data_IF_836708407414
#
_entry.id   IF_836708407414
#
_cell.length_a   1.000
_cell.length_b   1.000
_cell.length_c   1.000
_cell.angle_alpha   90.00
_cell.angle_beta   90.00
_cell.angle_gamma   90.00
#
_symmetry.space_group_name_H-M   'P 1'
#
loop_
_entity.id
_entity.type
_entity.pdbx_description
1 polymer ?
#
# COMPACT_ATOMS: atom_id res chain seq x y z
N UNK A 1 -50.08 30.81 27.32
CA UNK A 1 -48.90 31.04 27.76
C UNK A 1 -47.87 29.15 27.64
N UNK A 2 -47.65 28.79 26.88
CA UNK A 2 -47.32 27.59 27.19
C UNK A 2 -46.19 27.12 25.81
N UNK A 3 -45.80 28.35 25.04
CA UNK A 3 -44.85 27.84 24.17
C UNK A 3 -43.24 29.04 24.29
N UNK A 4 -43.19 29.65 25.22
CA UNK A 4 -42.40 30.71 25.24
C UNK A 4 -40.79 29.97 26.33
N UNK A 5 -41.34 28.99 26.72
CA UNK A 5 -39.93 28.66 27.54
C UNK A 5 -39.20 27.02 26.87
N UNK A 6 -39.02 27.02 25.59
CA UNK A 6 -38.28 26.16 25.06
C UNK A 6 -37.27 26.30 24.17
N UNK A 7 -37.19 27.67 23.62
CA UNK A 7 -36.10 28.63 23.09
C UNK A 7 -35.07 28.98 23.62
N UNK A 8 -35.07 29.34 24.93
CA UNK A 8 -34.17 29.60 25.67
C UNK A 8 -33.38 28.77 26.58
N UNK A 9 -33.68 27.43 26.41
CA UNK A 9 -33.13 26.72 26.72
C UNK A 9 -31.54 25.72 25.61
N UNK A 10 -32.13 26.01 24.14
CA UNK A 10 -31.94 25.25 23.12
C UNK A 10 -30.14 26.45 23.32
N UNK A 11 -30.27 27.36 23.78
CA UNK A 11 -29.55 28.79 23.13
C UNK A 11 -28.45 28.65 24.39
N UNK A 12 -28.71 28.13 25.65
CA UNK A 12 -27.69 27.94 26.90
C UNK A 12 -26.98 26.99 26.46
N UNK A 13 -26.99 25.67 26.45
CA UNK A 13 -26.18 24.75 25.68
C UNK A 13 -25.24 25.02 24.66
N UNK A 14 -25.86 26.02 24.10
CA UNK A 14 -24.63 26.03 23.01
C UNK A 14 -23.44 27.37 23.36
N UNK A 15 -23.75 27.93 24.43
CA UNK A 15 -22.89 28.82 25.04
C UNK A 15 -22.04 28.54 25.99
N UNK A 16 -21.61 27.16 26.41
CA UNK A 16 -21.00 26.60 27.51
C UNK A 16 -19.85 25.92 27.29
N UNK A 17 -20.08 25.36 25.48
CA UNK A 17 -18.58 24.74 24.86
C UNK A 17 -18.02 25.87 23.82
N UNK A 18 -18.24 27.36 24.37
CA UNK A 18 -16.71 28.34 24.14
C UNK A 18 -15.78 28.64 24.44
N UNK A 19 -15.42 27.87 25.61
CA UNK A 19 -14.09 27.86 25.91
C UNK A 19 -12.90 27.57 25.99
N UNK A 20 -12.83 26.70 24.97
CA UNK A 20 -11.89 25.94 24.00
C UNK A 20 -11.55 26.07 22.46
N UNK A 21 -10.90 27.56 22.13
CA UNK A 21 -10.94 27.74 20.56
C UNK A 21 -10.23 26.14 20.15
N UNK A 22 -11.49 25.38 19.56
CA UNK A 22 -11.06 24.07 18.61
C UNK A 22 -10.95 24.61 17.16
N UNK A 23 -9.35 24.59 16.80
CA UNK A 23 -8.89 24.25 15.10
C UNK A 23 -9.02 23.32 14.73
N UNK A 24 -10.19 22.94 14.01
CA UNK A 24 -10.67 21.90 13.00
C UNK A 24 -10.56 22.45 11.52
N UNK A 25 -10.13 21.58 10.65
CA UNK A 25 -10.11 21.58 9.42
C UNK A 25 -10.67 20.16 8.90
N UNK A 26 -11.97 20.65 8.49
CA UNK A 26 -13.06 19.45 7.62
C UNK A 26 -12.92 19.36 6.39
N UNK A 27 -12.03 20.50 5.71
CA UNK A 27 -12.20 20.12 4.14
C UNK A 27 -13.53 20.10 3.41
N UNK A 28 -14.90 20.49 3.88
CA UNK A 28 -15.70 21.00 3.97
C UNK A 28 -16.29 22.12 3.27
N UNK A 29 -15.90 23.04 3.85
CA UNK A 29 -16.00 24.78 3.48
C UNK A 29 -15.69 25.22 2.17
N UNK A 30 -15.73 26.46 2.13
CA UNK A 30 -15.90 27.40 0.78
C UNK A 30 -14.22 27.19 0.16
N UNK A 31 -13.37 27.58 1.48
CA UNK A 31 -12.20 27.23 0.93
C UNK A 31 -11.71 26.02 2.44
N UNK A 32 -11.61 24.79 1.57
CA UNK A 32 -11.39 23.58 2.32
C UNK A 32 -9.73 23.70 3.15
N UNK A 33 -9.01 24.43 3.63
CA UNK A 33 -7.99 24.26 4.10
C UNK A 33 -8.06 25.54 5.35
N UNK A 34 -8.99 26.19 5.13
CA UNK A 34 -9.06 27.07 6.09
C UNK A 34 -9.73 26.73 7.49
N UNK A 35 -9.39 26.78 8.88
CA UNK A 35 -9.50 26.24 9.89
C UNK A 35 -11.40 26.85 10.02
N UNK A 36 -11.90 26.12 11.17
CA UNK A 36 -13.08 26.40 11.59
C UNK A 36 -13.54 27.72 12.11
N UNK A 37 -12.03 28.37 12.88
CA UNK A 37 -12.09 29.53 13.53
C UNK A 37 -11.87 30.69 12.51
N UNK A 38 -11.61 30.45 11.28
CA UNK A 38 -11.09 31.24 9.99
C UNK A 38 -9.99 31.80 10.20
N UNK A 39 -8.88 31.47 11.06
CA UNK A 39 -7.90 32.22 11.48
C UNK A 39 -6.52 31.47 10.38
N UNK A 40 -6.38 30.20 10.31
CA UNK A 40 -5.64 28.77 10.21
C UNK A 40 -5.67 28.40 8.74
N UNK A 41 -4.61 28.77 8.35
CA UNK A 41 -4.65 28.16 6.97
C UNK A 41 -3.99 27.19 6.76
N UNK A 42 -4.36 25.58 5.92
CA UNK A 42 -3.16 24.47 5.85
C UNK A 42 -2.27 24.70 4.74
N UNK A 43 -1.08 24.99 4.46
CA UNK A 43 -0.35 25.05 3.03
C UNK A 43 -0.14 23.67 2.35
N UNK A 44 -1.28 23.22 1.45
CA UNK A 44 -1.06 22.16 0.09
C UNK A 44 -0.08 21.75 -0.32
N UNK A 45 1.01 20.89 -0.19
CA UNK A 45 1.86 20.42 -1.42
C UNK A 45 1.17 19.41 -2.39
N UNK A 46 1.35 19.96 -3.95
CA UNK A 46 0.87 18.73 -4.22
C UNK A 46 1.37 19.01 -5.70
N UNK A 47 1.54 18.01 -6.80
CA UNK A 47 2.22 18.29 -7.71
C UNK A 47 0.50 18.18 -9.14
N UNK A 48 -0.25 18.00 -8.19
CA UNK A 48 -1.74 18.40 -8.79
C UNK A 48 -2.26 19.22 -9.01
N UNK A 49 -2.28 19.82 -10.53
CA UNK A 49 -3.17 21.31 -10.64
C UNK A 49 -4.81 21.50 -9.84
N UNK A 50 -5.01 20.47 -9.57
CA UNK A 50 -6.47 20.47 -9.00
C UNK A 50 -6.25 19.50 -7.17
N UNK A 51 -6.09 19.92 -5.99
CA UNK A 51 -6.35 18.80 -5.15
C UNK A 51 -7.65 17.83 -5.12
N UNK A 52 -7.57 16.90 -4.96
CA UNK A 52 -8.96 16.07 -4.86
C UNK A 52 -9.36 15.46 -3.88
N UNK A 53 -10.92 15.95 -3.64
CA UNK A 53 -11.35 15.67 -2.49
C UNK A 53 -12.49 15.16 -2.55
N UNK A 54 -12.22 13.84 -1.77
CA UNK A 54 -13.15 12.58 -1.97
C UNK A 54 -14.19 12.51 -0.72
N UNK A 55 -15.24 11.57 -0.82
CA UNK A 55 -16.28 11.68 0.64
C UNK A 55 -15.46 10.89 1.81
N UNK A 56 -15.69 11.59 2.61
CA UNK A 56 -14.31 11.83 3.73
C UNK A 56 -15.72 11.19 5.14
N UNK A 57 -14.93 11.09 6.26
CA UNK A 57 -15.59 10.22 7.39
C UNK A 57 -17.39 11.24 7.43
N UNK A 58 -16.64 12.43 7.86
CA UNK A 58 -17.79 13.53 7.99
C UNK A 58 -17.46 14.57 6.06
N UNK A 59 -18.66 15.03 5.57
CA UNK A 59 -18.23 15.48 4.42
C UNK A 59 -17.71 15.43 3.45
N UNK A 60 -15.93 15.97 3.05
CA UNK A 60 -15.02 15.70 2.43
C UNK A 60 -13.64 15.25 3.33
N UNK A 61 -13.14 13.95 2.16
CA UNK A 61 -11.36 14.28 2.68
C UNK A 61 -10.68 14.62 1.85
N UNK A 62 -9.46 15.02 2.06
CA UNK A 62 -8.06 15.31 0.52
C UNK A 62 -7.53 13.99 0.41
N UNK A 63 -7.68 13.92 -1.01
CA UNK A 63 -6.98 12.03 -1.44
C UNK A 63 -5.03 12.81 -1.48
N UNK A 64 -4.34 12.46 -0.78
CA UNK A 64 -2.98 11.94 -0.85
C UNK A 64 -2.82 10.90 -1.93
N UNK A 65 -1.18 11.00 -2.29
CA UNK A 65 -1.02 10.01 -3.38
C UNK A 65 0.64 9.40 -3.23
N UNK A 66 0.78 9.18 -1.76
CA UNK A 66 2.47 8.83 -1.04
C UNK A 66 3.27 9.53 -1.45
N UNK A 67 3.24 10.64 -2.19
CA UNK A 67 4.81 11.44 -2.61
C UNK A 67 4.88 12.52 -2.79
N UNK A 68 4.16 12.91 -3.11
CA UNK A 68 3.53 14.65 -3.52
C UNK A 68 2.50 15.40 -2.53
N UNK A 69 1.34 14.47 -2.32
CA UNK A 69 0.67 15.67 -1.57
C UNK A 69 0.55 15.28 0.01
N UNK A 70 0.36 16.14 0.61
CA UNK A 70 0.77 16.65 2.35
C UNK A 70 0.40 18.20 2.92
N UNK A 71 0.47 18.11 3.98
CA UNK A 71 0.02 20.04 4.70
C UNK A 71 0.81 20.12 5.42
N UNK A 72 0.87 20.98 5.33
CA UNK A 72 1.53 21.75 6.99
C UNK A 72 0.95 23.18 7.06
N UNK A 73 1.04 23.52 8.49
CA UNK A 73 0.76 24.71 8.85
C UNK A 73 1.79 25.26 10.57
N UNK A 74 1.60 26.29 11.07
CA UNK A 74 2.12 27.17 11.92
C UNK A 74 1.12 27.21 12.56
N UNK A 75 0.94 26.57 14.17
CA UNK A 75 0.23 26.92 15.43
C UNK A 75 0.93 27.96 16.48
N UNK A 76 0.41 28.91 16.94
CA UNK A 76 0.32 29.74 18.05
C UNK A 76 -0.48 29.34 18.99
N UNK A 77 0.40 29.28 20.46
CA UNK A 77 -0.14 28.94 21.81
C UNK A 77 -0.09 27.38 21.85
N UNK A 78 -0.21 26.96 23.09
CA UNK A 78 -0.20 26.01 23.71
C UNK A 78 -1.07 24.70 22.69
N UNK A 79 0.00 23.38 22.15
CA UNK A 79 -1.07 22.32 21.27
C UNK A 79 -1.02 21.02 22.45
N UNK A 80 -2.33 20.79 23.10
CA UNK A 80 -2.53 19.92 23.93
C UNK A 80 -2.26 18.32 23.18
N UNK A 81 -3.23 18.40 21.97
CA UNK A 81 -3.62 17.36 21.27
C UNK A 81 -3.55 17.43 19.72
N UNK A 82 -3.20 16.84 18.99
CA UNK A 82 -3.83 16.83 17.70
C UNK A 82 -4.31 15.57 17.12
N UNK A 83 -5.17 15.85 16.39
CA UNK A 83 -6.11 14.26 15.90
C UNK A 83 -6.62 14.65 14.22
N UNK A 84 -6.97 13.28 13.81
CA UNK A 84 -7.53 13.30 12.33
C UNK A 84 -8.01 11.77 11.98
N UNK A 85 -8.36 11.93 11.00
CA UNK A 85 -9.08 10.61 10.79
C UNK A 85 -8.30 10.22 8.99
N UNK A 86 -7.78 8.72 8.50
CA UNK A 86 -6.98 8.30 7.90
C UNK A 86 -7.64 7.07 7.40
N UNK A 87 -7.25 7.31 6.00
CA UNK A 87 -7.58 5.62 5.26
C UNK A 87 -6.53 5.75 4.41
N UNK A 88 -5.59 4.43 4.32
CA UNK A 88 -4.53 3.55 3.74
C UNK A 88 -5.27 3.32 2.52
N UNK A 89 -4.76 3.48 1.18
CA UNK A 89 -4.48 2.77 0.69
C UNK A 89 -3.85 1.41 0.17
N UNK A 90 -2.64 2.08 0.53
CA UNK A 90 -1.29 1.37 0.40
C UNK A 90 -0.22 1.75 1.36
N UNK A 91 0.35 0.46 2.18
CA UNK A 91 1.46 0.86 2.63
C UNK A 91 2.26 2.27 2.28
N UNK A 92 3.21 2.83 2.70
CA UNK A 92 4.29 4.18 2.51
C UNK A 92 5.44 3.22 1.90
N UNK A 93 6.37 3.84 0.61
CA UNK A 93 7.23 2.96 0.61
C UNK A 93 8.48 3.08 1.56
N UNK A 94 8.55 4.23 2.37
CA UNK A 94 8.99 3.98 3.53
C UNK A 94 8.49 4.41 4.96
N UNK A 95 8.92 4.51 5.82
CA UNK A 95 8.28 4.78 7.15
C UNK A 95 7.72 6.45 6.46
N UNK A 96 6.38 6.73 6.77
CA UNK A 96 5.65 7.95 6.65
C UNK A 96 4.49 8.06 7.60
N UNK A 97 4.43 9.38 8.04
CA UNK A 97 3.59 10.19 8.70
C UNK A 97 2.32 10.36 8.97
N UNK A 98 1.50 10.14 9.26
CA UNK A 98 -0.15 10.23 9.79
C UNK A 98 -0.26 11.78 9.75
N UNK A 99 0.35 12.14 11.19
CA UNK A 99 0.83 13.40 11.67
C UNK A 99 1.69 13.46 12.50
N UNK A 100 1.81 14.73 12.75
CA UNK A 100 3.13 15.27 13.72
C UNK A 100 3.22 16.65 13.61
N UNK A 101 3.95 17.07 14.97
CA UNK A 101 4.28 18.70 15.55
C UNK A 101 5.55 18.38 15.07
N UNK A 102 6.39 19.87 14.88
CA UNK A 102 7.80 19.92 15.64
C UNK A 102 8.05 21.47 16.42
N UNK A 103 8.76 21.74 16.93
CA UNK A 103 8.88 23.20 17.48
C UNK A 103 10.07 23.63 16.93
N UNK A 104 10.16 24.91 17.45
CA UNK A 104 10.83 25.68 16.59
C UNK A 104 12.96 25.71 16.82
N UNK A 105 13.05 24.90 17.90
CA UNK A 105 14.18 24.15 18.01
C UNK A 105 14.66 23.09 16.96
N UNK A 106 13.48 22.05 16.65
CA UNK A 106 13.73 21.27 15.52
C UNK A 106 13.41 20.02 15.94
N UNK A 107 13.10 19.79 17.41
CA UNK A 107 12.63 18.86 17.76
C UNK A 107 11.08 18.42 17.26
N UNK A 108 10.89 17.62 17.21
CA UNK A 108 9.43 16.62 16.30
C UNK A 108 9.26 15.40 17.00
N UNK A 109 7.65 15.46 17.32
CA UNK A 109 7.18 13.96 17.51
C UNK A 109 5.93 13.75 16.28
N UNK A 110 5.97 12.54 16.01
CA UNK A 110 4.80 12.12 14.94
C UNK A 110 4.29 10.84 14.85
N UNK A 111 3.00 10.65 14.59
CA UNK A 111 2.60 9.21 14.71
C UNK A 111 2.82 8.84 12.91
N UNK A 112 3.73 7.78 13.27
CA UNK A 112 3.91 6.71 11.23
C UNK A 112 3.63 5.49 11.31
N UNK A 113 3.57 5.32 9.96
CA UNK A 113 3.27 3.75 9.73
C UNK A 113 4.47 3.96 8.52
N UNK A 114 5.31 2.06 9.18
CA UNK A 114 6.29 1.92 8.35
C UNK A 114 5.76 0.86 6.81
N UNK A 115 6.47 0.32 6.09
CA UNK A 115 6.20 -0.41 5.09
C UNK A 115 5.34 -1.29 5.11
N UNK A 116 5.16 -1.99 6.27
CA UNK A 116 4.78 -2.99 6.61
C UNK A 116 3.31 -2.88 7.24
N UNK A 117 2.91 -1.85 7.51
CA UNK A 117 1.64 -1.18 8.51
C UNK A 117 1.97 -1.50 9.73
N UNK A 118 2.75 -0.84 10.78
CA UNK A 118 3.29 -0.74 11.90
C UNK A 118 3.09 0.21 12.17
N UNK A 119 2.50 0.63 13.49
CA UNK A 119 2.18 2.02 14.15
C UNK A 119 3.42 2.35 14.65
N UNK A 120 3.99 3.21 14.48
CA UNK A 120 5.47 3.77 15.15
C UNK A 120 5.01 5.19 15.60
N UNK A 121 6.01 5.44 16.66
CA UNK A 121 6.19 6.62 17.30
C UNK A 121 7.54 7.47 16.22
N UNK A 122 7.18 8.63 15.94
CA UNK A 122 9.12 9.18 15.19
C UNK A 122 8.86 10.24 15.99
N UNK A 123 10.64 10.57 16.21
CA UNK A 123 11.28 11.35 17.29
C UNK A 123 12.37 11.66 16.23
N UNK A 124 12.37 13.25 16.51
CA UNK A 124 13.28 13.77 15.51
C UNK A 124 13.68 14.78 16.53
N UNK A 125 15.25 14.91 16.44
CA UNK A 125 16.04 16.31 17.12
C UNK A 125 17.20 16.52 16.30
N UNK A 126 17.78 17.50 15.97
CA UNK A 126 18.54 18.22 15.21
C UNK A 126 19.19 17.47 13.90
N UNK A 127 18.04 16.95 12.99
CA UNK A 127 18.05 16.59 12.38
C UNK A 127 18.38 15.08 12.22
N UNK A 128 18.25 14.41 13.18
CA UNK A 128 18.60 12.51 13.67
C UNK A 128 16.65 11.94 14.12
N UNK A 129 16.76 10.97 12.95
CA UNK A 129 15.19 10.46 12.89
C UNK A 129 15.18 9.22 14.15
N UNK A 130 14.49 8.55 14.76
CA UNK A 130 14.32 7.43 15.39
C UNK A 130 12.88 7.00 15.54
N UNK A 131 12.39 5.28 15.21
CA UNK A 131 11.07 5.53 15.46
C UNK A 131 10.87 3.90 16.14
N UNK A 132 9.80 4.07 17.24
CA UNK A 132 10.03 3.27 18.51
C UNK A 132 8.40 2.56 18.00
N UNK A 133 8.26 1.04 17.80
CA UNK A 133 7.22 0.56 17.68
C UNK A 133 6.11 0.42 18.83
N UNK A 134 4.79 0.93 18.13
CA UNK A 134 3.84 0.79 19.25
C UNK A 134 2.97 -0.45 18.98
N UNK A 135 3.66 -1.76 18.61
CA UNK A 135 3.20 -3.11 18.39
C UNK A 135 2.18 -3.23 18.33
N UNK A 136 1.62 -2.85 17.08
CA UNK A 136 0.12 -2.75 16.38
C UNK A 136 -0.11 -2.02 14.88
N UNK A 137 -0.51 -2.94 14.10
CA UNK A 137 -0.70 -2.62 12.32
C UNK A 137 -1.94 -2.48 12.17
N UNK A 138 -1.89 -1.01 11.72
CA UNK A 138 -3.03 -0.64 11.24
C UNK A 138 -3.23 -1.53 9.54
N UNK A 139 -4.97 -1.39 9.64
CA UNK A 139 -5.44 -2.22 7.78
C UNK A 139 -5.55 -0.93 7.11
N UNK A 140 -5.36 -1.38 5.87
CA UNK A 140 -5.78 -0.74 4.67
C UNK A 140 -7.26 -0.72 4.45
N UNK A 141 -7.74 0.32 3.75
CA UNK A 141 -9.32 0.28 3.08
C UNK A 141 -10.12 0.47 4.65
N UNK A 142 -9.86 0.96 5.30
CA UNK A 142 -10.26 1.32 6.62
C UNK A 142 -10.16 2.48 7.39
N UNK A 143 -11.16 3.00 7.43
CA UNK A 143 -10.80 4.62 8.10
C UNK A 143 -10.25 4.15 9.86
N UNK A 144 -9.57 5.46 10.13
CA UNK A 144 -8.59 4.81 11.08
C UNK A 144 -8.64 6.29 11.62
N UNK A 145 -9.09 6.33 13.23
CA UNK A 145 -9.17 7.94 14.29
C UNK A 145 -7.46 7.97 15.20
N UNK A 146 -7.06 8.45 14.91
CA UNK A 146 -5.51 9.05 14.82
C UNK A 146 -5.41 9.95 16.11
N UNK A 147 -4.83 9.57 17.60
CA UNK A 147 -4.50 10.96 18.69
C UNK A 147 -2.90 10.92 18.91
N UNK A 148 -2.60 11.96 18.61
CA UNK A 148 -1.04 12.01 19.72
C UNK A 148 -1.69 13.54 20.40
N UNK A 149 -1.24 13.01 21.71
CA UNK A 149 -1.68 13.79 22.70
C UNK A 149 -0.42 14.02 23.60
N UNK A 150 -0.20 15.39 23.40
CA UNK A 150 1.14 16.09 23.93
C UNK A 150 1.25 16.09 25.36
N UNK A 151 0.22 16.46 26.10
CA UNK A 151 0.36 16.52 27.37
C UNK A 151 0.01 15.03 28.74
N UNK A 152 -0.66 14.12 27.58
CA UNK A 152 -0.46 12.63 28.31
C UNK A 152 1.14 11.70 27.77
N UNK A 153 1.96 12.32 26.71
CA UNK A 153 2.73 11.74 26.46
C UNK A 153 2.47 10.58 25.65
N UNK A 154 1.22 10.43 24.54
CA UNK A 154 0.41 9.36 24.65
C UNK A 154 0.32 9.48 23.06
N UNK A 155 -0.55 8.36 21.98
CA UNK A 155 -0.88 8.03 21.39
C UNK A 155 -1.89 7.19 21.48
N UNK A 156 -3.25 7.22 20.52
CA UNK A 156 -4.33 6.97 20.60
C UNK A 156 -4.61 6.56 19.54
N UNK A 157 -5.18 5.24 19.04
CA UNK A 157 -5.40 4.85 18.30
C UNK A 157 -6.73 4.06 17.89
N UNK A 158 -7.70 4.45 16.98
CA UNK A 158 -9.42 4.12 17.37
C UNK A 158 -10.38 4.51 18.67
N UNK A 159 -9.87 5.03 19.22
CA UNK A 159 -10.49 5.48 21.04
C UNK A 159 -9.37 4.60 21.65
N UNK A 160 -8.59 3.79 21.44
CA UNK A 160 -7.52 3.28 22.41
C UNK A 160 -6.57 3.48 22.51
N UNK A 161 -6.07 4.03 23.83
CA UNK A 161 -4.55 4.64 24.59
C UNK A 161 -3.74 3.34 24.28
N UNK A 162 -2.12 3.85 23.45
CA UNK A 162 -1.51 3.53 23.05
C UNK A 162 -0.06 3.49 24.11
N UNK A 163 0.58 2.08 25.03
CA UNK A 163 1.83 2.05 25.49
C UNK A 163 2.56 2.93 24.74
N UNK A 164 3.61 4.03 25.29
CA UNK A 164 4.33 4.78 24.74
C UNK A 164 5.42 4.59 25.71
N UNK A 165 7.05 3.49 25.05
CA UNK A 165 8.30 3.68 26.20
C UNK A 165 8.91 4.45 25.97
N UNK A 166 9.34 5.58 24.80
CA UNK A 166 9.58 6.60 24.88
C UNK A 166 9.37 7.98 24.37
N UNK A 167 9.22 8.71 24.86
CA UNK A 167 9.14 10.40 24.31
C UNK A 167 10.18 11.61 24.16
N UNK A 168 9.98 12.27 23.52
CA UNK A 168 10.67 13.45 23.04
C UNK A 168 11.16 14.17 24.56
N UNK A 169 11.98 14.17 25.02
CA UNK A 169 12.21 15.08 26.26
C UNK A 169 12.62 16.95 26.14
N UNK A 170 12.55 17.19 24.76
CA UNK A 170 12.78 18.35 24.70
C UNK A 170 12.23 19.35 23.75
N UNK A 171 10.58 18.73 23.73
CA UNK A 171 9.60 19.15 23.10
C UNK A 171 9.25 20.57 23.71
N UNK A 172 9.41 21.79 22.69
CA UNK A 172 9.24 23.19 23.80
C UNK A 172 8.09 23.72 23.33
N UNK A 173 7.30 24.24 24.42
CA UNK A 173 5.67 24.89 23.97
C UNK A 173 6.13 26.19 23.43
N UNK A 174 4.79 26.76 22.63
CA UNK A 174 4.80 27.72 21.74
C UNK A 174 4.59 27.97 20.28
N UNK A 175 5.19 28.06 19.86
CA UNK A 175 5.00 28.29 18.01
C UNK A 175 5.56 26.85 17.73
N UNK A 176 4.42 26.05 16.99
CA UNK A 176 4.86 24.81 16.34
C UNK A 176 4.44 24.33 15.13
N UNK A 177 5.40 23.82 14.24
CA UNK A 177 5.06 23.22 12.77
C UNK A 177 4.01 21.80 13.26
N UNK A 178 2.82 22.08 12.46
CA UNK A 178 2.00 20.86 11.88
C UNK A 178 2.44 20.77 11.25
N UNK A 179 2.29 19.15 10.78
CA UNK A 179 2.48 18.49 9.47
C UNK A 179 1.95 17.45 9.67
N UNK A 180 0.78 17.21 8.30
CA UNK A 180 -0.02 16.01 8.39
C UNK A 180 -0.02 15.11 6.88
N UNK A 181 0.46 14.18 6.72
CA UNK A 181 0.34 13.31 5.68
C UNK A 181 1.47 12.52 5.42
N UNK A 182 2.76 13.73 5.49
CA UNK A 182 4.38 13.26 5.84
C UNK A 182 5.08 13.60 6.87
N UNK A 183 6.24 12.53 7.14
CA UNK A 183 7.08 12.75 7.77
C UNK A 183 7.79 14.03 8.03
N UNK A 184 8.53 14.48 9.09
CA UNK A 184 9.50 15.15 8.97
C UNK A 184 10.73 15.20 8.59
N UNK A 185 11.34 13.76 8.71
CA UNK A 185 12.21 13.57 7.69
C UNK A 185 12.29 13.00 6.27
N UNK A 186 13.40 13.95 5.62
CA UNK A 186 13.17 14.12 4.64
C UNK A 186 14.37 12.75 3.92
N UNK A 187 13.21 12.44 3.11
CA UNK A 187 14.11 11.15 2.59
C UNK A 187 13.20 10.84 0.75
N UNK A 188 13.85 10.81 -0.12
CA UNK A 188 13.82 10.95 -1.83
C UNK A 188 14.44 10.08 -2.73
N UNK A 189 13.34 9.52 -3.52
CA UNK A 189 14.03 9.06 -4.55
C UNK A 189 13.94 9.56 -5.57
N UNK A 190 14.98 9.93 -6.38
CA UNK A 190 15.00 11.33 -6.67
C UNK A 190 14.14 12.75 -6.99
N UNK A 191 13.49 13.13 -7.30
CA UNK A 191 12.73 14.31 -6.86
C UNK A 191 11.48 13.94 -5.51
N UNK A 192 11.19 12.50 -5.78
CA UNK A 192 9.30 12.05 -5.15
C UNK A 192 9.70 12.10 -3.28
N UNK A 193 9.01 12.51 -2.90
CA UNK A 193 9.20 11.96 -1.34
C UNK A 193 8.62 10.90 -1.13
N UNK A 194 8.97 10.01 0.03
CA UNK A 194 9.10 8.69 0.35
C UNK A 194 8.42 8.08 1.36
N UNK A 195 8.34 9.20 2.26
CA UNK A 195 7.94 9.46 3.39
C UNK A 195 6.21 9.67 3.87
N UNK A 196 5.58 9.91 2.75
CA UNK A 196 4.38 10.35 2.42
C UNK A 196 3.72 9.74 2.48
N UNK A 197 1.99 9.73 3.22
CA UNK A 197 0.80 8.43 2.79
C UNK A 197 0.30 8.46 1.61
N UNK A 198 -0.11 7.40 0.90
CA UNK A 198 -0.97 7.39 -0.51
C UNK A 198 -2.39 6.99 1.02
N UNK A 199 -3.54 7.90 0.45
CA UNK A 199 -4.60 7.66 0.86
C UNK A 199 -5.80 8.73 1.34
N UNK A 200 -6.29 8.75 2.27
CA UNK A 200 -6.94 10.05 2.61
C UNK A 200 -6.96 10.43 4.29
N UNK A 201 -7.39 11.67 4.09
CA UNK A 201 -7.17 12.79 5.29
C UNK A 201 -8.13 13.76 5.83
N UNK A 202 -8.91 13.59 6.54
CA UNK A 202 -10.25 13.87 7.32
C UNK A 202 -10.01 14.41 8.67
N UNK A 203 -11.27 15.56 8.87
CA UNK A 203 -11.46 15.91 10.05
C UNK A 203 -9.64 16.40 11.23
N UNK A 204 -9.13 17.13 10.80
CA UNK A 204 -7.90 17.59 11.57
C UNK A 204 -8.21 18.35 12.67
N UNK A 205 -7.94 18.13 13.86
CA UNK A 205 -8.22 18.68 14.77
C UNK A 205 -7.25 18.73 15.87
N UNK A 206 -7.24 20.36 16.42
CA UNK A 206 -6.07 20.84 17.17
C UNK A 206 -7.15 21.31 18.45
N UNK A 207 -7.46 20.10 19.54
CA UNK A 207 -8.26 20.25 20.91
C UNK A 207 -7.54 19.45 21.62
N UNK A 208 -8.12 19.71 23.01
CA UNK A 208 -7.59 19.17 24.17
C UNK A 208 -8.87 17.41 24.30
N UNK A 209 -7.69 16.36 24.10
CA UNK A 209 -8.52 15.11 23.86
C UNK A 209 -8.41 14.92 25.51
N UNK A 210 -9.68 14.40 25.46
CA UNK A 210 -10.79 13.70 26.46
C UNK A 210 -10.81 11.98 26.07
N UNK A 211 -10.35 11.48 26.76
CA UNK A 211 -10.50 9.57 26.75
C UNK A 211 -11.55 9.04 27.54
N UNK A 212 -11.76 10.08 28.46
CA UNK A 212 -12.97 9.80 29.04
C UNK A 212 -14.59 10.33 29.30
N UNK A 213 -14.91 11.12 27.80
CA UNK A 213 -15.94 11.55 26.94
C UNK A 213 -16.72 9.98 26.26
N UNK A 214 -17.66 9.65 26.32
CA UNK A 214 -18.61 8.67 25.89
C UNK A 214 -19.15 9.34 24.57
N UNK A 215 -19.46 10.20 24.30
CA UNK A 215 -19.98 11.00 23.16
C UNK A 215 -18.60 11.03 21.91
N UNK A 216 -17.06 11.43 22.44
CA UNK A 216 -16.21 10.87 21.79
C UNK A 216 -15.86 9.67 21.14
N UNK A 217 -16.05 8.54 22.01
CA UNK A 217 -16.47 7.78 21.28
C UNK A 217 -17.40 6.91 20.54
N UNK A 218 -18.32 7.42 21.00
CA UNK A 218 -19.51 6.93 20.01
C UNK A 218 -19.07 7.69 18.92
N UNK A 219 -18.49 8.62 18.63
CA UNK A 219 -18.62 9.34 17.56
C UNK A 219 -17.33 8.79 16.45
N UNK A 220 -15.93 8.25 17.55
CA UNK A 220 -15.01 7.37 16.40
C UNK A 220 -15.91 6.10 16.59
N UNK A 221 -16.78 5.32 16.95
CA UNK A 221 -17.21 4.48 17.08
C UNK A 221 -18.15 4.64 15.35
N UNK A 222 -18.62 5.37 15.03
CA UNK A 222 -19.47 5.39 14.34
C UNK A 222 -18.83 5.66 12.93
N UNK A 223 -17.99 6.63 12.99
CA UNK A 223 -16.38 6.90 11.96
C UNK A 223 -15.73 5.72 11.56
N UNK A 224 -15.48 4.69 12.19
CA UNK A 224 -14.56 3.52 11.90
C UNK A 224 -15.98 2.33 11.01
N UNK A 225 -17.17 2.56 11.00
CA UNK A 225 -18.11 1.81 10.43
C UNK A 225 -18.15 2.33 9.43
N UNK A 226 -17.85 3.71 8.44
CA UNK A 226 -17.47 3.82 7.69
C UNK A 226 -16.57 3.62 6.62
N UNK A 227 -16.74 3.18 4.87
CA UNK A 227 -16.19 2.72 4.02
C UNK A 227 -15.47 3.87 3.54
N UNK A 228 -14.10 4.15 3.35
CA UNK A 228 -13.64 4.99 2.80
C UNK A 228 -13.46 4.76 1.17
N UNK A 229 -13.58 5.57 0.84
CA UNK A 229 -13.74 6.12 -0.98
C UNK A 229 -12.41 5.99 -1.66
N UNK A 230 -11.93 4.86 -1.71
CA UNK A 230 -10.39 4.98 -1.69
C UNK A 230 -10.27 5.31 -3.80
N UNK A 231 -11.22 4.45 -4.45
CA UNK A 231 -11.04 4.68 -5.76
C UNK A 231 -10.98 5.85 -6.33
N UNK A 232 -10.21 6.03 -7.43
CA UNK A 232 -9.94 7.56 -8.46
C UNK A 232 -10.79 7.55 -9.34
N UNK A 233 -11.88 8.48 -8.77
CA UNK A 233 -12.53 9.10 -9.81
C UNK A 233 -12.87 9.04 -11.14
N UNK A 234 -13.57 8.66 -12.37
CA UNK A 234 -13.31 8.42 -13.94
C UNK A 234 -13.24 9.62 -14.35
N UNK A 235 -13.71 10.72 -13.39
CA UNK A 235 -13.92 12.53 -14.24
C UNK A 235 -12.65 12.81 -14.07
N UNK A 236 -11.37 12.15 -12.78
CA UNK A 236 -10.02 12.80 -13.25
C UNK A 236 -9.83 12.17 -14.64
N UNK A 237 -9.95 11.45 -15.48
CA UNK A 237 -9.35 11.23 -16.84
C UNK A 237 -10.20 11.66 -18.06
N UNK A 238 -11.31 12.72 -17.65
CA UNK A 238 -12.30 12.90 -18.44
C UNK A 238 -11.62 13.83 -19.59
N UNK A 239 -10.38 14.67 -19.37
CA UNK A 239 -9.64 15.52 -19.78
C UNK A 239 -8.19 14.78 -20.43
N UNK A 240 -7.87 13.62 -19.90
CA UNK A 240 -6.38 13.16 -20.32
C UNK A 240 -6.51 11.90 -21.78
N UNK A 241 -6.60 13.07 -22.43
CA UNK A 241 -6.24 12.54 -23.88
C UNK A 241 -4.91 11.88 -24.12
N UNK A 242 -3.77 11.63 -23.31
CA UNK A 242 -3.27 10.55 -23.31
C UNK A 242 -3.27 9.29 -23.03
N UNK A 243 -3.73 8.99 -21.81
CA UNK A 243 -4.49 8.08 -21.21
C UNK A 243 -5.01 7.26 -22.52
N UNK A 244 -5.00 5.33 -22.49
CA UNK A 244 -5.52 4.26 -23.78
C UNK A 244 -6.52 4.34 -23.11
N UNK A 245 -7.77 3.79 -24.46
CA UNK A 245 -8.99 3.67 -24.09
C UNK A 245 -9.39 2.03 -24.44
N UNK A 246 -8.69 1.51 -24.51
CA UNK A 246 -8.63 -0.04 -24.51
C UNK A 246 -7.46 -0.75 -24.43
N UNK A 247 -6.37 -0.23 -23.72
CA UNK A 247 -5.62 -1.03 -22.73
C UNK A 247 -5.36 -0.83 -21.47
N UNK A 248 -5.58 -1.67 -20.96
CA UNK A 248 -5.63 -1.93 -19.49
C UNK A 248 -4.15 -1.37 -18.88
N UNK A 249 -5.14 -0.18 -17.90
CA UNK A 249 -3.84 0.71 -17.28
C UNK A 249 -4.32 1.22 -16.12
N UNK A 250 -3.08 1.19 -14.59
CA UNK A 250 -3.78 1.38 -13.49
C UNK A 250 -4.44 3.19 -12.98
N UNK A 251 -5.39 3.38 -12.23
CA UNK A 251 -5.65 4.77 -12.17
C UNK A 251 -5.00 5.49 -11.53
N UNK A 252 -3.42 5.18 -11.24
CA UNK A 252 -2.60 6.14 -10.43
C UNK A 252 -1.29 5.45 -9.99
N UNK A 253 0.31 5.59 -10.24
CA UNK A 253 1.00 4.84 -9.75
C UNK A 253 2.00 3.67 -10.51
N UNK A 254 3.17 3.46 -10.20
CA UNK A 254 4.13 2.57 -10.90
C UNK A 254 3.28 1.12 -10.96
N UNK A 255 3.32 0.53 -12.16
CA UNK A 255 3.03 -0.74 -12.95
C UNK A 255 4.41 -1.23 -13.37
N UNK A 256 4.02 -2.37 -13.35
CA UNK A 256 4.89 -3.54 -14.12
C UNK A 256 3.65 -4.61 -15.02
N UNK A 257 3.98 -5.63 -15.91
CA UNK A 257 3.41 -6.77 -16.67
C UNK A 257 2.10 -7.44 -15.70
N UNK A 258 1.49 -7.81 -16.57
CA UNK A 258 0.82 -8.64 -16.48
C UNK A 258 0.95 -9.81 -16.14
N UNK A 259 -0.30 -10.36 -15.12
CA UNK A 259 0.15 -11.76 -14.74
C UNK A 259 -0.95 -12.67 -14.41
N UNK A 260 -0.93 -13.78 -14.05
CA UNK A 260 -1.91 -14.86 -13.40
C UNK A 260 -3.82 -14.36 -14.35
N UNK A 261 -3.76 -14.75 -15.53
CA UNK A 261 -5.15 -13.96 -15.69
C UNK A 261 -5.62 -15.91 -15.77
N UNK A 262 -7.22 -15.46 -15.34
CA UNK A 262 -8.11 -16.66 -14.74
C UNK A 262 -9.30 -16.02 -15.47
N UNK A 263 -10.28 -17.36 -15.66
CA UNK A 263 -12.10 -16.78 -15.81
C UNK A 263 -12.59 -17.71 -14.45
N UNK A 264 -13.02 -17.17 -13.63
CA UNK A 264 -13.99 -17.28 -12.59
C UNK A 264 -15.30 -16.79 -12.89
N UNK A 265 -16.15 -17.40 -12.31
CA UNK A 265 -17.57 -17.25 -12.24
C UNK A 265 -18.14 -16.13 -13.38
N UNK A 266 -17.70 -16.50 -14.70
CA UNK A 266 -18.31 -15.52 -15.53
C UNK A 266 -17.25 -14.24 -15.72
N UNK A 267 -16.34 -13.70 -14.50
CA UNK A 267 -15.75 -12.78 -14.84
C UNK A 267 -13.86 -13.21 -15.32
N UNK A 268 -13.43 -12.30 -15.87
CA UNK A 268 -12.14 -12.32 -15.76
C UNK A 268 -11.18 -11.71 -15.07
N UNK A 269 -10.12 -11.92 -14.74
CA UNK A 269 -9.02 -11.54 -13.82
C UNK A 269 -8.03 -11.48 -14.09
N UNK A 270 -7.04 -10.58 -13.99
CA UNK A 270 -5.78 -10.76 -14.16
C UNK A 270 -4.66 -9.52 -12.77
N UNK A 271 -3.47 -10.03 -12.75
CA UNK A 271 -2.91 -9.04 -11.44
C UNK A 271 -1.79 -8.69 -12.49
N UNK A 272 -1.40 -7.79 -11.72
CA UNK A 272 -0.05 -6.71 -12.13
C UNK A 272 1.50 -6.25 -10.87
N UNK A 273 1.82 -6.23 -11.37
CA UNK A 273 2.77 -5.86 -10.25
C UNK A 273 2.79 -4.32 -10.36
N UNK A 274 2.51 -4.16 -8.80
CA UNK A 274 2.08 -2.23 -8.91
C UNK A 274 2.54 -1.47 -7.38
N UNK A 275 3.23 -0.56 -7.46
CA UNK A 275 3.53 0.51 -6.13
C UNK A 275 2.33 0.80 -6.27
N UNK A 276 1.75 1.19 -5.26
CA UNK A 276 0.71 2.00 -4.94
C UNK A 276 0.64 3.39 -4.37
N UNK A 277 2.12 3.48 -3.79
CA UNK A 277 2.38 4.31 -3.22
C UNK A 277 3.43 5.56 -4.05
N UNK A 278 3.76 5.32 -4.54
CA UNK A 278 4.49 5.91 -5.64
C UNK A 278 4.81 5.53 -7.28
N UNK A 279 5.54 6.46 -8.10
CA UNK A 279 5.38 6.03 -9.36
C UNK A 279 6.62 5.57 -9.82
N UNK A 280 7.23 5.11 -8.95
CA UNK A 280 8.54 4.20 -9.31
C UNK A 280 8.53 2.97 -8.80
N UNK A 281 9.81 1.99 -9.36
CA UNK A 281 9.97 0.51 -9.14
C UNK A 281 9.96 0.50 -7.32
N UNK A 282 9.10 0.50 -6.39
CA UNK A 282 9.48 0.29 -4.83
C UNK A 282 8.64 -1.35 -4.54
N UNK A 283 7.91 -0.67 -3.31
CA UNK A 283 7.41 -1.73 -2.84
C UNK A 283 6.09 -2.19 -3.26
N UNK A 284 6.44 -3.59 -4.25
CA UNK A 284 5.67 -4.37 -5.39
C UNK A 284 4.34 -4.85 -4.74
N UNK A 285 2.90 -4.13 -4.72
CA UNK A 285 1.97 -5.22 -4.77
C UNK A 285 1.41 -5.97 -6.02
N UNK A 286 0.61 -6.78 -5.40
CA UNK A 286 -0.13 -7.37 -6.83
C UNK A 286 -1.44 -6.31 -7.15
N UNK A 287 -1.39 -5.86 -7.88
CA UNK A 287 -2.78 -4.76 -8.31
C UNK A 287 -3.28 -5.96 -9.00
N UNK A 288 -5.09 -5.63 -9.23
CA UNK A 288 -5.99 -6.56 -9.31
C UNK A 288 -6.96 -5.93 -10.33
N UNK A 289 -7.24 -6.53 -11.32
CA UNK A 289 -8.46 -5.71 -12.30
C UNK A 289 -9.17 -7.63 -12.73
N UNK A 290 -10.46 -6.74 -12.57
CA UNK A 290 -12.18 -7.83 -13.25
C UNK A 290 -12.47 -7.04 -14.16
N UNK A 291 -12.87 -8.07 -15.48
CA UNK A 291 -13.75 -7.41 -16.69
C UNK A 291 -14.87 -8.64 -16.84
N UNK A 292 -15.87 -8.14 -17.51
CA UNK A 292 -16.96 -8.98 -17.75
C UNK A 292 -16.16 -9.39 -19.24
N UNK A 293 -15.86 -9.00 -19.82
CA UNK A 293 -15.31 -9.46 -21.61
C UNK A 293 -14.25 -8.81 -22.25
N UNK A 294 -13.32 -8.58 -20.97
CA UNK A 294 -11.46 -8.48 -21.40
C UNK A 294 -11.27 -7.38 -22.49
N UNK A 295 -12.76 -6.55 -22.13
CA UNK A 295 -12.17 -5.26 -23.01
C UNK A 295 -12.74 -3.93 -21.56
N UNK A 296 -13.70 -4.10 -21.17
CA UNK A 296 -13.64 -3.11 -19.88
C UNK A 296 -13.21 -3.97 -18.73
N UNK A 297 -12.21 -2.92 -18.14
CA UNK A 297 -11.74 -3.32 -16.88
C UNK A 297 -12.13 -2.67 -15.56
N UNK A 298 -12.48 -3.22 -14.33
CA UNK A 298 -12.47 -2.34 -13.37
C UNK A 298 -11.40 -2.80 -12.63
N UNK A 299 -10.64 -1.61 -12.28
CA UNK A 299 -9.21 -1.98 -11.11
C UNK A 299 -10.22 -2.30 -9.54
N UNK A 300 -9.31 -3.19 -9.01
CA UNK A 300 -9.77 -3.54 -7.78
C UNK A 300 -8.73 -3.41 -6.85
N UNK A 301 -8.76 -3.17 -5.39
CA UNK A 301 -8.30 -3.45 -5.03
C UNK A 301 -7.01 -4.10 -4.83
N UNK A 302 -5.41 -3.97 -4.25
CA UNK A 302 -4.81 -4.76 -4.22
C UNK A 302 -4.74 -6.17 -4.34
N UNK A 303 -4.66 -7.55 -4.81
CA UNK A 303 -4.84 -8.49 -4.04
C UNK A 303 -3.52 -9.06 -3.02
N UNK A 304 -2.75 -8.92 -3.34
CA UNK A 304 -1.24 -9.18 -2.49
C UNK A 304 -0.49 -7.55 -2.19
N UNK A 305 -0.07 -7.62 -0.46
CA UNK A 305 1.17 -6.92 -0.17
C UNK A 305 2.02 -7.51 0.53
N UNK A 306 3.16 -7.02 0.14
CA UNK A 306 4.14 -7.15 1.14
C UNK A 306 4.52 -7.21 2.20
N UNK A 307 3.77 -7.95 3.67
CA UNK A 307 3.86 -7.71 4.62
C UNK A 307 4.55 -9.12 5.63
N UNK A 308 4.80 -9.51 5.09
CA UNK A 308 5.54 -11.08 6.13
C UNK A 308 7.43 -10.40 5.24
N UNK A 309 7.90 -11.65 6.20
CA UNK A 309 9.42 -11.65 5.99
C UNK A 309 9.70 -12.14 5.27
N UNK A 310 9.17 -13.74 4.35
CA UNK A 310 9.36 -14.06 3.10
C UNK A 310 9.18 -13.38 1.86
N UNK A 311 8.47 -11.91 1.95
CA UNK A 311 7.97 -11.26 0.74
C UNK A 311 8.59 -9.95 1.16
N UNK A 312 8.83 -9.51 2.29
CA UNK A 312 9.22 -8.08 2.96
C UNK A 312 9.68 -7.13 1.45
N UNK A 313 10.49 -8.02 0.35
CA UNK A 313 10.89 -6.62 -0.52
C UNK A 313 9.90 -6.94 -2.00
N UNK A 314 9.06 -7.31 -1.59
CA UNK A 314 7.59 -7.43 -2.50
C UNK A 314 7.01 -8.56 -3.36
N UNK A 315 6.17 -8.50 -3.52
CA UNK A 315 5.26 -9.71 -4.26
C UNK A 315 5.77 -9.26 -6.12
N UNK A 316 6.58 -10.60 -6.43
CA UNK A 316 6.33 -10.31 -7.64
C UNK A 316 5.91 -11.30 -8.88
N UNK A 317 6.22 -11.48 -9.90
CA UNK A 317 5.21 -11.67 -11.18
C UNK A 317 5.17 -13.79 -10.65
N UNK A 318 4.22 -13.92 -11.15
CA UNK A 318 3.86 -15.51 -11.25
C UNK A 318 2.89 -15.50 -12.07
N UNK A 319 1.69 -16.73 -11.39
CA UNK A 319 0.38 -17.46 -11.87
C UNK A 319 -0.54 -17.19 -11.35
N UNK A 320 -1.86 -17.95 -11.99
CA UNK A 320 -2.83 -18.16 -10.69
C UNK A 320 -3.59 -19.07 -11.84
N UNK A 321 -4.07 -20.43 -10.99
CA UNK A 321 -4.90 -21.51 -11.27
C UNK A 321 -6.29 -21.54 -10.75
N UNK A 322 -6.95 -22.50 -11.38
CA UNK A 322 -8.07 -22.74 -10.40
C UNK A 322 -7.65 -24.52 -10.04
N UNK A 323 -7.75 -24.47 -8.85
CA UNK A 323 -7.47 -25.65 -8.09
C UNK A 323 -8.34 -27.09 -8.29
N UNK A 324 -7.75 -28.21 -7.56
CA UNK A 324 -8.86 -29.25 -8.08
C UNK A 324 -10.52 -29.66 -7.22
N UNK A 325 -10.49 -28.49 -6.14
CA UNK A 325 -11.97 -28.13 -5.43
C UNK A 325 -12.07 -27.16 -6.37
N UNK A 326 -12.16 -26.56 -7.12
CA UNK A 326 -12.63 -25.39 -7.96
C UNK A 326 -12.29 -23.98 -7.44
N UNK A 327 -11.32 -23.73 -6.39
CA UNK A 327 -11.23 -22.79 -5.94
C UNK A 327 -10.08 -22.11 -6.39
N UNK A 328 -10.18 -20.98 -6.91
CA UNK A 328 -8.89 -19.85 -7.53
C UNK A 328 -7.56 -20.20 -6.48
N UNK A 329 -6.25 -19.76 -6.69
CA UNK A 329 -5.32 -19.86 -6.32
C UNK A 329 -4.03 -18.96 -7.03
N UNK A 330 -3.51 -17.82 -6.28
CA UNK A 330 -2.48 -16.96 -6.59
C UNK A 330 -1.51 -18.09 -6.23
N UNK A 331 -0.47 -17.81 -7.40
CA UNK A 331 1.15 -18.86 -7.25
C UNK A 331 2.18 -17.10 -7.46
N UNK A 332 2.93 -16.87 -6.62
CA UNK A 332 3.71 -15.64 -6.69
C UNK A 332 5.12 -15.65 -6.28
N UNK A 333 6.02 -14.61 -6.63
CA UNK A 333 7.42 -15.19 -6.51
C UNK A 333 7.41 -14.19 -5.21
N UNK A 334 8.21 -14.45 -4.04
CA UNK A 334 8.13 -14.02 -2.87
C UNK A 334 9.36 -13.80 -2.57
N UNK A 335 9.37 -12.54 -2.69
CA UNK A 335 10.71 -11.50 -2.67
C UNK A 335 11.17 -11.33 -1.46
N UNK A 336 11.90 -12.08 -0.43
CA UNK A 336 12.43 -11.76 0.71
C UNK A 336 13.69 -11.58 0.56
N UNK A 337 14.64 -12.03 1.43
CA UNK A 337 15.75 -12.25 1.66
C UNK A 337 16.27 -13.28 0.52
N UNK A 338 15.58 -14.36 0.77
CA UNK A 338 15.84 -15.59 -0.69
C UNK A 338 14.45 -15.14 -1.65
N UNK A 339 14.48 -15.59 -2.89
CA UNK A 339 13.79 -15.31 -3.82
C UNK A 339 12.84 -17.34 -3.44
N UNK A 340 11.83 -16.78 -3.23
CA UNK A 340 10.83 -18.14 -3.07
C UNK A 340 9.27 -18.11 -3.69
N UNK A 341 9.01 -18.93 -3.25
CA UNK A 341 7.61 -18.69 -3.48
C UNK A 341 6.31 -19.16 -2.62
N UNK A 342 4.95 -18.04 -2.78
CA UNK A 342 4.31 -17.98 -1.88
C UNK A 342 2.96 -18.51 -2.47
N UNK A 343 1.71 -18.38 -2.01
CA UNK A 343 0.46 -18.84 -2.71
C UNK A 343 -0.68 -18.22 -1.56
N UNK A 344 -1.89 -17.88 -2.52
CA UNK A 344 -2.84 -17.23 -1.40
C UNK A 344 -4.48 -17.77 -1.92
N UNK A 345 -5.18 -17.41 -1.76
CA UNK A 345 -6.50 -18.18 -1.19
C UNK A 345 -7.43 -16.95 -1.71
N UNK A 346 -8.46 -16.98 -1.93
CA UNK A 346 -9.24 -16.13 -1.67
C UNK A 346 -9.94 -15.76 -0.60
N UNK A 347 -10.53 -15.26 -0.11
CA UNK A 347 -11.79 -14.78 1.11
C UNK A 347 -13.22 -14.89 0.95
N UNK A 348 -12.97 -14.03 -0.63
CA UNK A 348 -14.62 -14.09 -1.14
C UNK A 348 -14.77 -14.91 -2.47
N UNK A 349 -16.08 -15.03 -3.35
CA UNK A 349 -16.34 -15.08 -4.43
C UNK A 349 -16.44 -14.48 -5.05
N UNK A 350 -16.15 -13.20 -5.30
CA UNK A 350 -15.94 -12.19 -6.34
C UNK A 350 -14.52 -11.85 -6.46
N UNK A 351 -13.35 -12.64 -5.61
CA UNK A 351 -11.92 -12.67 -5.54
C UNK A 351 -11.78 -11.50 -5.11
N UNK A 352 -12.06 -10.37 -4.21
CA UNK A 352 -11.69 -9.04 -4.35
C UNK A 352 -10.95 -9.14 -2.73
N UNK A 353 -11.03 -10.30 -2.20
CA UNK A 353 -9.92 -10.23 -1.08
C UNK A 353 -9.23 -11.60 -1.30
N UNK A 354 -8.19 -11.20 -0.59
CA UNK A 354 -7.19 -12.47 -0.44
C UNK A 354 -6.43 -13.06 0.43
N UNK A 355 -6.01 -14.43 1.22
CA UNK A 355 -4.99 -14.35 2.52
C UNK A 355 -4.00 -15.47 1.81
N UNK A 356 -2.75 -14.97 2.31
CA UNK A 356 -1.69 -15.57 2.31
C UNK A 356 -2.04 -17.00 2.93
N UNK A 357 -1.20 -18.20 1.95
CA UNK A 357 -1.15 -19.73 3.16
C UNK A 357 -0.41 -19.22 3.94
N UNK A 358 -0.99 -19.81 5.11
CA UNK A 358 -0.22 -19.59 6.90
C UNK A 358 1.22 -20.37 6.66
N UNK A 359 1.25 -21.78 5.55
CA UNK A 359 2.78 -22.66 5.82
C UNK A 359 3.49 -22.01 4.26
N UNK A 360 3.16 -20.47 4.12
CA UNK A 360 4.73 -19.78 3.14
C UNK A 360 5.68 -19.65 3.78
N UNK A 361 6.76 -19.62 3.07
CA UNK A 361 6.50 -19.72 1.67
C UNK A 361 6.82 -21.58 1.27
N UNK A 362 6.15 -22.03 0.12
CA UNK A 362 5.22 -23.48 -0.67
C UNK A 362 7.07 -23.61 -1.02
N UNK A 363 7.96 -23.31 -1.56
CA UNK A 363 9.15 -23.12 -1.67
C UNK A 363 10.14 -21.81 -0.80
N UNK A 364 11.14 -22.28 -0.35
CA UNK A 364 11.79 -21.53 0.76
C UNK A 364 12.91 -20.45 -0.55
N UNK A 365 13.70 -21.64 -1.06
CA UNK A 365 14.79 -21.06 -1.57
C UNK A 365 15.21 -21.90 -3.23
N UNK A 366 15.46 -21.64 -3.82
CA UNK A 366 16.70 -22.17 -4.69
C UNK A 366 16.81 -23.88 -4.39
N UNK A 367 17.28 -24.70 -5.28
CA UNK A 367 17.61 -26.30 -5.21
C UNK A 367 18.61 -26.19 -5.12
N UNK A 368 19.32 -27.22 -4.13
CA UNK A 368 20.90 -27.67 -3.84
C UNK A 368 21.42 -27.72 -4.76
N UNK A 369 23.18 -26.89 -4.71
CA UNK A 369 23.70 -27.72 -5.93
C UNK A 369 23.91 -26.13 -6.81
N UNK A 370 23.15 -24.80 -6.87
CA UNK A 370 22.98 -23.74 -7.78
C UNK A 370 23.40 -23.02 -6.95
N UNK A 371 24.21 -22.05 -7.95
CA UNK A 371 25.00 -20.69 -7.23
C UNK A 371 23.79 -19.48 -6.88
N UNK A 372 22.99 -19.29 -8.34
CA UNK A 372 22.01 -18.17 -8.38
C UNK A 372 21.01 -18.64 -7.59
N UNK A 373 20.47 -17.26 -6.93
CA UNK A 373 20.03 -17.11 -5.56
C UNK A 373 18.26 -16.32 -6.43
N UNK A 374 18.22 -16.32 -7.32
CA UNK A 374 17.40 -15.67 -7.88
C UNK A 374 16.80 -16.17 -9.07
N UNK A 375 15.45 -16.73 -8.49
CA UNK A 375 14.09 -17.94 -9.09
C UNK A 375 13.02 -16.87 -9.08
N UNK A 376 12.40 -16.98 -10.11
CA UNK A 376 11.08 -16.05 -10.06
C UNK A 376 10.10 -16.44 -11.20
N UNK A 377 8.93 -16.09 -11.72
CA UNK A 377 7.92 -16.26 -12.38
C UNK A 377 7.60 -17.11 -12.91
N UNK A 378 6.64 -18.05 -11.97
CA UNK A 378 5.83 -18.81 -12.16
C UNK A 378 4.66 -19.39 -13.14
N UNK A 379 5.12 -20.50 -13.94
CA UNK A 379 3.79 -20.42 -14.14
C UNK A 379 3.60 -22.59 -13.64
N UNK A 380 2.79 -22.42 -13.89
CA UNK A 380 2.00 -23.69 -13.14
C UNK A 380 0.50 -23.96 -14.42
N UNK A 381 0.48 -25.45 -14.62
CA UNK A 381 -0.45 -26.74 -14.99
C UNK A 381 -0.56 -27.71 -14.70
N UNK A 382 -1.72 -28.45 -15.05
CA UNK A 382 -1.78 -29.76 -14.87
C UNK A 382 -1.64 -30.85 -16.02
N UNK A 383 -1.26 -32.44 -15.43
CA UNK A 383 -1.59 -33.15 -16.59
C UNK A 383 -1.60 -34.49 -15.52
N UNK A 384 -2.91 -34.92 -16.23
CA UNK A 384 -2.92 -36.29 -15.34
C UNK A 384 -3.74 -35.42 -13.84
N UNK A 385 -3.24 -35.92 -12.74
CA UNK A 385 -3.30 -35.63 -11.50
C UNK A 385 -2.10 -35.21 -10.87
N UNK A 386 -1.26 -34.41 -11.27
CA UNK A 386 0.11 -34.17 -11.25
C UNK A 386 -0.09 -32.42 -11.65
N UNK A 387 0.04 -31.66 -10.87
CA UNK A 387 0.26 -30.54 -10.88
C UNK A 387 2.06 -30.06 -10.97
N UNK A 388 1.96 -29.70 -12.28
CA UNK A 388 3.72 -29.14 -12.58
C UNK A 388 3.76 -27.39 -12.38
N UNK A 389 4.94 -27.17 -12.16
CA UNK A 389 5.34 -25.68 -12.04
C UNK A 389 7.12 -25.80 -12.53
N UNK A 390 7.02 -24.78 -13.62
CA UNK A 390 8.22 -23.96 -13.89
C UNK A 390 8.37 -22.83 -13.30
N UNK A 391 9.85 -22.69 -13.06
CA UNK A 391 10.25 -21.33 -12.71
C UNK A 391 11.24 -20.81 -13.21
N UNK A 392 11.42 -19.36 -13.63
CA UNK A 392 12.57 -18.95 -14.31
C UNK A 392 13.89 -18.55 -13.56
N UNK A 393 14.77 -19.24 -14.32
CA UNK A 393 15.91 -19.60 -13.59
C UNK A 393 17.57 -19.20 -14.38
N UNK A 394 18.34 -18.56 -14.23
CA UNK A 394 19.60 -19.06 -14.53
C UNK A 394 21.18 -19.66 -14.13
N UNK A 395 22.01 -20.14 -15.03
CA UNK A 395 23.03 -21.48 -14.27
C UNK A 395 24.06 -20.06 -14.71
N UNK A 396 24.71 -20.16 -13.56
CA UNK A 396 26.18 -18.79 -13.12
C UNK A 396 27.33 -19.86 -12.88
N UNK A 397 27.42 -20.96 -12.34
CA UNK A 397 28.01 -21.92 -12.07
C UNK A 397 28.88 -22.30 -13.49
N UNK A 398 28.95 -21.57 -14.93
CA UNK A 398 29.57 -22.11 -15.53
C UNK A 398 30.75 -20.78 -16.48
N UNK A 399 31.32 -21.34 -16.90
CA UNK A 399 32.35 -19.93 -17.70
C UNK A 399 31.56 -19.00 -18.39
N UNK A 400 30.28 -19.54 -19.01
CA UNK A 400 29.56 -19.23 -19.88
C UNK A 400 27.72 -19.20 -19.72
N UNK A 401 27.74 -18.35 -18.39
CA UNK A 401 26.37 -17.74 -18.12
C UNK A 401 24.97 -18.01 -19.06
N UNK A 402 23.89 -18.55 -18.59
CA UNK A 402 22.79 -18.79 -19.43
C UNK A 402 21.26 -18.93 -18.42
N UNK A 403 20.70 -18.49 -19.23
CA UNK A 403 19.05 -18.97 -18.74
C UNK A 403 18.68 -20.29 -18.72
N UNK A 404 17.95 -20.52 -17.77
CA UNK A 404 17.38 -21.67 -17.43
C UNK A 404 16.10 -21.84 -16.77
N UNK A 405 15.32 -22.91 -17.14
CA UNK A 405 14.05 -23.60 -16.12
C UNK A 405 13.92 -24.42 -15.07
N UNK A 406 13.40 -24.22 -14.35
CA UNK A 406 13.38 -25.44 -12.85
C UNK A 406 12.27 -25.75 -13.08
N UNK A 407 11.82 -27.31 -12.94
CA UNK A 407 10.42 -28.03 -12.95
C UNK A 407 10.68 -28.36 -11.58
N UNK A 408 9.22 -28.16 -11.14
CA UNK A 408 8.95 -28.86 -9.82
C UNK A 408 7.77 -29.19 -10.25
N UNK A 409 6.63 -30.39 -9.61
CA UNK A 409 5.62 -31.34 -9.29
C UNK A 409 5.13 -31.11 -8.04
N UNK A 410 3.88 -31.31 -7.83
CA UNK A 410 3.30 -31.56 -6.48
C UNK A 410 1.51 -31.88 -7.15
N UNK A 411 0.95 -32.78 -5.62
CA UNK A 411 -0.16 -33.44 -5.29
C UNK A 411 -1.06 -32.39 -5.43
N UNK A 412 -0.85 -31.35 -4.62
CA UNK A 412 -2.11 -30.70 -4.26
C UNK A 412 -1.60 -28.83 -3.96
N UNK A 413 -0.34 -28.48 -4.18
CA UNK A 413 -0.25 -27.22 -5.02
C UNK A 413 0.40 -26.49 -3.55
N UNK A 414 0.70 -26.95 -2.68
CA UNK A 414 1.07 -26.69 -1.28
C UNK A 414 2.37 -27.01 -1.11
N UNK A 415 3.05 -28.42 -1.20
CA UNK A 415 4.43 -29.60 -1.29
C UNK A 415 4.71 -29.13 -2.66
N UNK A 416 6.06 -29.18 -3.03
CA UNK A 416 6.53 -29.19 -3.89
C UNK A 416 7.62 -29.89 -4.39
N UNK A 417 7.97 -30.79 -4.85
CA UNK A 417 9.06 -31.52 -5.47
C UNK A 417 9.83 -30.78 -6.43
N UNK A 418 11.35 -30.53 -5.98
CA UNK A 418 12.04 -30.46 -7.07
C UNK A 418 12.10 -31.42 -8.59
N UNK A 419 12.52 -31.33 -9.39
CA UNK A 419 12.27 -32.71 -10.31
C UNK A 419 13.97 -32.54 -11.31
N UNK A 420 14.22 -31.59 -11.99
CA UNK A 420 15.50 -31.33 -12.50
C UNK A 420 15.06 -29.86 -13.50
N UNK A 421 15.70 -29.12 -14.03
CA UNK A 421 16.22 -28.46 -15.26
C UNK A 421 14.98 -29.17 -16.34
N UNK A 422 14.23 -28.36 -16.50
CA UNK A 422 12.95 -28.86 -17.44
C UNK A 422 13.70 -28.10 -18.87
N UNK A 423 14.85 -27.00 -19.17
CA UNK A 423 15.24 -26.59 -20.29
C UNK A 423 16.05 -25.72 -19.83
N UNK A 424 17.57 -25.77 -20.80
CA UNK A 424 18.42 -24.69 -20.12
C UNK A 424 19.02 -23.99 -21.36
N UNK A 425 19.36 -23.00 -21.98
CA UNK A 425 19.90 -22.33 -22.74
C UNK A 425 21.31 -23.26 -23.74
N UNK A 426 21.82 -22.64 -24.79
CA UNK A 426 22.95 -23.25 -24.96
C UNK A 426 23.76 -22.27 -25.85
N UNK A 427 24.41 -21.29 -25.00
CA UNK A 427 24.87 -19.98 -25.26
C UNK A 427 25.83 -20.50 -26.56
N UNK A 428 26.11 -21.64 -27.20
CA UNK A 428 27.03 -21.49 -28.38
C UNK A 428 26.28 -21.55 -29.44
N UNK A 429 25.14 -21.99 -29.26
CA UNK A 429 23.79 -21.96 -30.55
C UNK A 429 23.19 -20.80 -30.81
N UNK A 430 23.15 -20.38 -29.44
CA UNK A 430 22.04 -19.21 -29.42
C UNK A 430 21.85 -18.02 -28.81
N UNK A 431 21.42 -17.03 -28.64
CA UNK A 431 21.93 -15.95 -27.98
C UNK A 431 20.59 -16.54 -26.42
N UNK A 432 21.01 -17.06 -25.40
CA UNK A 432 20.00 -17.39 -24.25
C UNK A 432 20.32 -16.55 -23.55
N UNK A 433 20.91 -15.57 -23.30
CA UNK A 433 20.66 -14.65 -22.70
C UNK A 433 21.64 -15.01 -20.80
N UNK A 434 20.97 -14.57 -19.74
CA UNK A 434 21.78 -14.84 -18.47
C UNK A 434 21.05 -15.49 -17.59
N UNK A 435 19.52 -15.23 -17.67
CA UNK A 435 18.32 -15.67 -16.68
C UNK A 435 16.73 -15.45 -17.84
N UNK A 436 16.33 -16.37 -17.95
CA UNK A 436 14.66 -16.64 -18.65
C UNK A 436 13.54 -16.19 -17.39
N UNK A 437 12.79 -14.98 -17.87
CA UNK A 437 11.74 -14.60 -17.20
C UNK A 437 10.34 -14.56 -18.03
N UNK A 438 9.21 -14.73 -16.75
CA UNK A 438 7.98 -14.94 -17.60
C UNK A 438 7.90 -16.44 -18.41
N UNK A 439 8.04 -17.10 -18.03
CA UNK A 439 8.04 -18.36 -18.62
C UNK A 439 6.29 -18.99 -19.24
N UNK A 440 6.09 -18.95 -20.18
CA UNK A 440 4.79 -19.89 -20.44
C UNK A 440 4.87 -20.90 -21.42
N UNK A 441 4.47 -22.03 -20.38
CA UNK A 441 4.41 -23.03 -21.34
C UNK A 441 3.11 -23.83 -21.40
N UNK A 442 2.94 -24.02 -22.75
CA UNK A 442 1.24 -24.51 -23.22
C UNK A 442 1.45 -25.57 -24.15
N UNK A 443 0.40 -26.03 -24.26
CA UNK A 443 -0.13 -27.60 -24.57
C UNK A 443 -0.86 -26.50 -25.85
N UNK A 444 -0.65 -27.21 -27.01
CA UNK A 444 -1.02 -26.18 -28.24
C UNK A 444 -1.18 -27.91 -29.31
N UNK A 445 -2.10 -28.21 -29.96
CA UNK A 445 -2.38 -29.16 -30.92
C UNK A 445 -1.68 -30.40 -30.42
N UNK A 446 -1.02 -30.84 -29.92
CA UNK A 446 -0.46 -32.09 -29.51
C UNK A 446 1.00 -31.82 -29.39
N UNK A 447 1.52 -30.26 -29.39
CA UNK A 447 2.97 -30.09 -29.08
C UNK A 447 3.00 -29.30 -27.84
N UNK A 448 4.15 -28.99 -27.32
CA UNK A 448 4.08 -27.84 -26.12
C UNK A 448 4.76 -26.54 -26.83
N UNK A 449 4.47 -25.60 -26.49
CA UNK A 449 4.95 -24.08 -26.72
C UNK A 449 5.47 -23.71 -25.60
N UNK A 450 7.05 -23.29 -25.85
CA UNK A 450 7.34 -22.49 -24.72
C UNK A 450 7.82 -20.93 -25.06
N UNK A 451 7.78 -19.96 -23.99
CA UNK A 451 8.09 -18.66 -23.93
C UNK A 451 8.64 -18.22 -23.09
N UNK A 452 9.57 -17.64 -23.61
CA UNK A 452 10.60 -17.21 -22.25
C UNK A 452 11.12 -15.63 -22.41
N UNK A 453 11.41 -14.81 -21.77
CA UNK A 453 11.58 -13.19 -21.84
C UNK A 453 13.42 -13.69 -21.32
N UNK A 454 14.22 -13.49 -22.02
CA UNK A 454 15.24 -13.88 -21.91
C UNK A 454 16.05 -12.21 -21.40
N UNK A 455 16.71 -12.11 -20.15
CA UNK A 455 17.87 -11.24 -19.03
C UNK A 455 19.21 -11.11 -20.22
N UNK A 456 19.74 -10.16 -21.20
CA UNK A 456 20.89 -10.50 -21.90
C UNK A 456 22.15 -10.32 -20.80
N UNK A 457 23.21 -10.51 -21.58
CA UNK A 457 24.59 -10.53 -20.54
C UNK A 457 24.49 -8.97 -20.73
N UNK A 458 25.50 -8.23 -19.54
CA UNK A 458 25.44 -6.95 -19.19
C UNK A 458 26.38 -6.10 -20.39
N UNK A 459 26.03 -5.39 -21.32
CA UNK A 459 26.73 -4.40 -22.00
C UNK A 459 25.73 -4.53 -23.53
N UNK A 460 25.22 -5.72 -23.79
CA UNK A 460 24.33 -6.09 -24.77
C UNK A 460 22.57 -5.43 -24.85
N UNK A 461 22.56 -4.39 -25.72
CA UNK A 461 21.34 -4.26 -25.43
C UNK A 461 19.79 -4.90 -25.41
N UNK A 462 19.27 -4.81 -24.31
CA UNK A 462 17.77 -5.87 -25.05
C UNK A 462 16.99 -5.18 -26.35
N UNK A 463 17.05 -6.30 -27.06
CA UNK A 463 16.39 -5.96 -28.37
C UNK A 463 15.13 -5.25 -27.90
N UNK A 464 14.84 -4.19 -28.88
CA UNK A 464 13.75 -3.29 -28.88
C UNK A 464 12.60 -4.12 -29.31
N UNK A 465 11.93 -4.88 -28.56
CA UNK A 465 10.49 -5.13 -29.30
C UNK A 465 9.56 -4.09 -29.61
N UNK A 466 9.73 -3.58 -30.93
CA UNK A 466 8.63 -2.96 -31.90
C UNK A 466 7.56 -3.22 -31.65
#
# INVERSE_FOLDING_TARGET
MKHFAYSILGCLLLSLNAAFAQKTWSFDGQDPLLSSDGKSLLNLYTIKEIPEFVTGVEGKALRTDGYSTWMDTTTEGDVSSLSGWFALESYPTDTAAFMGIRDMAGTSVAVCVDRYGELLLGMGQNGSYSYCSLKTKVDRFKWLHVVLDLNNESVCLNGQRMSVEVWPRNLQDGEMMLRVGKDFREKKVWMYDVTAINGLIDGISLTPFSDDSSAWRDEIALGLKKTPVLAIPETRFAKDFNRPRYHLLPAANWTNETHGLLLYKGKYHIFNQKNASAIFLGQINWGHFSSPDMLHWTEEKPALTPDAAYDKNGIWSGHAVINDDGIPQLIYTAGGDKMGVGIAFPKDTALIEWEKYAGNPVIAEKPAGYTRTDMRDQYVWKEGDVWYMIIGFGIEQTDTPHGALLLYKSADLKRWDFVHLLFEGNPEVDDSGIFWEMPVFKKMGGKYVLLVNRVPHKGIPAPSIG
#
